data_IF_476454235583
#
_entry.id   IF_476454235583
#
_cell.length_a   1.000
_cell.length_b   1.000
_cell.length_c   1.000
_cell.angle_alpha   90.00
_cell.angle_beta   90.00
_cell.angle_gamma   90.00
#
_symmetry.space_group_name_H-M   'P 1'
#
loop_
_entity.id
_entity.type
_entity.pdbx_description
1 polymer ?
#
# COMPACT_ATOMS: atom_id res chain seq x y z
N UNK A 1 -16.64 10.35 14.49
CA UNK A 1 -16.04 11.26 14.55
C UNK A 1 -16.34 12.65 15.38
N UNK A 2 -17.39 13.84 16.10
CA UNK A 2 -17.50 14.94 16.26
C UNK A 2 -17.65 14.66 17.59
N UNK A 3 -16.95 14.12 18.33
CA UNK A 3 -16.62 14.39 19.83
C UNK A 3 -14.98 14.15 20.01
N UNK A 4 -13.64 14.14 18.99
CA UNK A 4 -12.79 14.64 19.06
C UNK A 4 -11.93 15.81 19.47
N UNK A 5 -11.19 15.67 20.38
CA UNK A 5 -10.43 16.80 20.60
C UNK A 5 -9.80 17.19 20.19
N UNK A 6 -9.59 18.70 19.99
CA UNK A 6 -8.72 19.71 18.90
C UNK A 6 -7.40 18.87 18.86
N UNK A 7 -6.87 18.69 19.65
CA UNK A 7 -5.49 18.64 19.66
C UNK A 7 -5.19 16.94 18.69
N UNK A 8 -6.58 15.98 18.32
CA UNK A 8 -6.69 15.00 18.19
C UNK A 8 -6.39 15.22 16.50
N UNK A 9 -6.94 16.06 15.89
CA UNK A 9 -7.52 16.92 14.73
C UNK A 9 -5.59 17.51 14.32
N UNK A 10 -5.30 18.02 14.93
CA UNK A 10 -3.96 18.25 14.50
C UNK A 10 -2.77 17.29 14.69
N UNK A 11 -2.99 15.98 15.40
CA UNK A 11 -2.14 14.71 15.18
C UNK A 11 -2.32 13.82 14.13
N UNK A 12 -3.81 13.77 13.70
CA UNK A 12 -4.41 13.20 12.67
C UNK A 12 -3.87 14.19 11.57
N UNK A 13 -3.73 15.32 11.51
CA UNK A 13 -3.56 15.93 10.36
C UNK A 13 -1.50 15.78 9.78
N UNK A 14 -1.26 16.05 11.16
CA UNK A 14 0.31 15.96 10.86
C UNK A 14 0.96 14.48 10.62
N UNK A 15 0.44 12.75 11.08
CA UNK A 15 0.55 12.23 10.25
C UNK A 15 -0.11 11.74 9.55
N UNK A 16 -0.74 12.60 8.14
CA UNK A 16 -1.09 12.37 7.26
C UNK A 16 -0.07 13.17 6.68
N UNK A 17 0.72 13.98 6.44
CA UNK A 17 1.18 14.86 6.08
C UNK A 17 2.67 14.32 6.36
N UNK A 18 3.18 13.74 7.01
CA UNK A 18 3.98 13.16 6.99
C UNK A 18 4.05 11.39 6.65
N UNK A 19 2.66 10.78 6.36
CA UNK A 19 2.38 9.68 5.61
C UNK A 19 2.92 10.23 3.81
N UNK A 20 2.44 11.25 3.79
CA UNK A 20 2.40 12.22 2.34
C UNK A 20 3.94 11.93 2.14
N UNK A 21 4.52 12.88 2.83
CA UNK A 21 6.22 12.96 2.67
C UNK A 21 6.72 11.61 2.34
N UNK A 22 6.95 10.10 3.20
CA UNK A 22 7.23 9.36 2.99
C UNK A 22 7.08 8.90 1.79
N UNK A 23 5.90 8.56 1.77
CA UNK A 23 5.49 7.80 0.12
C UNK A 23 5.71 8.79 -0.87
N UNK A 24 5.99 9.87 -0.95
CA UNK A 24 6.77 10.43 -2.17
C UNK A 24 8.00 10.47 -2.42
N UNK A 25 9.03 9.69 -1.45
CA UNK A 25 9.77 9.88 -1.21
C UNK A 25 10.48 8.27 -1.83
N UNK A 26 9.67 7.64 -0.84
CA UNK A 26 10.11 6.08 -1.14
C UNK A 26 8.83 5.23 -2.10
N UNK A 27 8.17 5.91 -2.31
CA UNK A 27 6.55 5.22 -3.50
C UNK A 27 6.05 3.98 -2.87
N UNK A 28 6.26 3.83 -1.36
CA UNK A 28 5.69 2.94 -0.52
C UNK A 28 6.06 3.47 0.80
N UNK A 29 4.79 2.59 1.82
CA UNK A 29 5.41 2.60 3.35
C UNK A 29 4.37 4.03 3.76
N UNK A 30 3.78 4.63 3.18
CA UNK A 30 2.98 5.50 4.14
C UNK A 30 1.85 5.33 4.71
N UNK A 31 0.87 4.36 4.43
CA UNK A 31 -0.31 3.46 5.21
C UNK A 31 0.72 2.60 6.20
N UNK A 32 1.71 2.06 5.90
CA UNK A 32 1.92 0.94 7.07
C UNK A 32 2.74 1.36 8.07
N UNK A 33 3.30 3.56 7.78
CA UNK A 33 3.89 3.87 9.16
C UNK A 33 2.63 4.67 9.48
N UNK A 34 1.64 5.32 8.88
CA UNK A 34 0.36 5.87 9.20
C UNK A 34 -0.65 5.21 10.13
N UNK A 35 -1.24 4.09 9.71
CA UNK A 35 -2.30 3.41 10.09
C UNK A 35 -2.04 2.87 12.02
N UNK A 36 -0.82 2.58 12.12
CA UNK A 36 -0.55 2.61 13.48
C UNK A 36 -0.57 3.64 14.13
N UNK A 37 -0.29 4.46 14.01
CA UNK A 37 -0.06 6.00 15.18
C UNK A 37 -1.51 6.59 15.32
N UNK A 38 -2.14 6.53 13.69
CA UNK A 38 -4.10 6.92 13.85
C UNK A 38 -4.55 5.81 14.72
N UNK A 39 -4.43 4.99 14.49
CA UNK A 39 -4.99 3.63 15.81
C UNK A 39 -4.64 4.23 16.90
N UNK A 40 -3.59 4.70 17.64
CA UNK A 40 -3.46 4.84 18.62
C UNK A 40 -4.05 6.71 18.97
N UNK A 41 -4.59 7.13 18.20
CA UNK A 41 -4.96 8.50 18.15
C UNK A 41 -6.27 8.20 18.68
N UNK A 42 -7.09 7.21 17.77
CA UNK A 42 -8.39 6.94 17.51
C UNK A 42 -8.21 5.46 16.53
N UNK A 43 -9.35 4.84 18.01
CA UNK A 43 -9.79 3.40 17.43
C UNK A 43 -10.28 3.03 16.37
N UNK A 44 -10.34 3.70 15.21
CA UNK A 44 -11.85 3.31 13.82
C UNK A 44 -11.18 2.93 12.80
N UNK A 45 -10.57 1.78 12.68
CA UNK A 45 -10.02 1.47 11.45
C UNK A 45 -10.71 1.73 10.30
N UNK A 46 -12.14 1.19 10.29
CA UNK A 46 -12.77 1.57 9.02
C UNK A 46 -13.62 2.90 8.67
N UNK A 47 -12.53 3.67 9.60
CA UNK A 47 -12.91 5.15 9.49
C UNK A 47 -11.44 5.63 8.66
N UNK A 48 -10.26 5.33 8.99
CA UNK A 48 -9.16 5.73 8.93
C UNK A 48 -8.78 5.11 7.23
N UNK A 49 -9.12 3.58 7.35
CA UNK A 49 -8.73 2.87 6.04
C UNK A 49 -9.28 3.93 4.91
N UNK A 50 -10.84 4.19 4.57
CA UNK A 50 -10.89 4.72 3.64
C UNK A 50 -10.14 6.28 3.13
N UNK A 51 -10.10 6.66 4.16
CA UNK A 51 -9.35 8.09 3.99
C UNK A 51 -7.87 7.75 3.51
N UNK A 52 -7.23 6.95 4.13
CA UNK A 52 -5.90 6.76 3.88
C UNK A 52 -5.86 6.15 2.02
N UNK A 53 -7.08 5.42 1.88
CA UNK A 53 -7.03 4.72 0.37
C UNK A 53 -6.96 6.41 -0.67
N UNK A 54 -8.14 6.75 -0.36
CA UNK A 54 -8.23 8.14 -0.85
C UNK A 54 -6.87 9.13 -1.48
N UNK A 55 -6.09 9.11 -0.19
CA UNK A 55 -4.62 9.72 -0.08
C UNK A 55 -4.24 9.03 -1.42
N UNK A 56 -4.53 8.02 -0.82
CA UNK A 56 -3.44 7.03 -1.64
C UNK A 56 -3.90 7.21 -2.97
N UNK A 57 -4.99 7.40 -3.65
CA UNK A 57 -5.23 7.16 -5.07
C UNK A 57 -4.70 8.84 -5.44
N UNK A 58 -5.06 10.03 -5.00
CA UNK A 58 -4.35 11.29 -4.96
C UNK A 58 -3.30 11.42 -5.33
N UNK A 59 -2.27 10.86 -4.36
CA UNK A 59 -0.25 11.12 -4.27
C UNK A 59 -0.01 10.09 -6.16
N UNK A 60 -0.81 8.56 -5.95
CA UNK A 60 -0.72 8.01 -6.95
C UNK A 60 -0.83 8.54 -8.43
N UNK A 61 -2.36 8.82 -8.29
CA UNK A 61 -2.34 9.77 -9.72
C UNK A 61 -1.99 10.87 -10.04
N UNK A 62 -1.44 11.45 -9.29
CA UNK A 62 -0.44 12.84 -9.21
C UNK A 62 0.72 12.64 -10.04
N UNK A 63 1.59 11.54 -8.94
CA UNK A 63 2.54 11.14 -9.10
C UNK A 63 2.77 10.37 -11.17
N UNK A 64 2.02 9.47 -10.88
CA UNK A 64 1.42 8.79 -12.15
C UNK A 64 1.67 9.74 -13.60
N UNK A 65 0.88 11.33 -13.83
CA UNK A 65 0.29 11.83 -14.36
C UNK A 65 2.07 13.07 -14.18
N UNK A 66 2.76 13.05 -13.41
CA UNK A 66 3.77 14.10 -13.10
C UNK A 66 4.99 13.26 -14.67
N UNK A 67 5.07 11.86 -13.73
CA UNK A 67 5.70 10.82 -14.50
C UNK A 67 5.64 10.94 -16.09
N UNK A 68 4.47 10.59 -16.86
CA UNK A 68 3.95 10.45 -18.12
C UNK A 68 4.49 12.10 -18.58
N UNK A 69 4.25 13.17 -17.77
CA UNK A 69 4.82 14.30 -18.37
C UNK A 69 5.75 14.70 -18.46
N UNK A 70 7.08 14.39 -17.44
CA UNK A 70 8.19 14.13 -18.11
C UNK A 70 9.25 13.25 -19.18
N UNK A 71 8.22 12.41 -19.48
CA UNK A 71 8.96 11.02 -20.28
C UNK A 71 8.21 12.18 -21.60
N UNK A 72 7.17 12.67 -21.60
CA UNK A 72 6.48 13.48 -23.05
C UNK A 72 7.39 14.69 -23.51
N UNK A 73 8.18 15.00 -22.39
CA UNK A 73 9.15 16.56 -22.82
C UNK A 73 10.20 15.61 -22.38
N UNK A 74 10.82 14.76 -22.42
CA UNK A 74 12.49 14.37 -22.59
C UNK A 74 12.66 13.99 -24.35
N UNK A 75 11.53 13.87 -25.44
CA UNK A 75 11.93 14.34 -26.26
C UNK A 75 12.34 12.59 -27.31
N UNK A 76 11.61 12.67 -28.74
CA UNK A 76 11.65 11.43 -28.98
C UNK A 76 13.45 10.88 -29.16
N UNK A 77 14.07 10.79 -29.00
CA UNK A 77 15.68 10.77 -28.80
C UNK A 77 15.78 9.34 -27.91
N UNK A 78 15.64 9.17 -27.24
CA UNK A 78 15.79 7.86 -26.54
C UNK A 78 14.59 6.82 -26.34
N UNK A 79 15.08 5.69 -26.93
CA UNK A 79 13.48 4.67 -27.03
C UNK A 79 13.21 4.57 -25.44
N UNK A 80 12.02 5.65 -25.31
CA UNK A 80 11.63 5.94 -24.33
C UNK A 80 11.41 4.21 -23.38
N UNK A 81 11.68 3.71 -22.54
CA UNK A 81 11.51 2.62 -21.65
C UNK A 81 10.50 2.99 -20.90
N UNK A 82 9.06 2.50 -20.91
CA UNK A 82 8.66 2.82 -20.29
C UNK A 82 8.75 2.86 -18.86
N UNK A 83 8.64 3.46 -17.49
CA UNK A 83 9.04 3.90 -16.35
C UNK A 83 8.55 2.87 -15.73
N UNK A 84 7.50 1.86 -15.96
CA UNK A 84 6.48 0.82 -15.86
C UNK A 84 6.66 -0.53 -15.93
N UNK A 85 7.38 -1.50 -15.58
CA UNK A 85 6.96 -2.81 -16.15
C UNK A 85 5.71 -3.13 -15.80
N UNK A 86 4.86 -3.03 -16.94
CA UNK A 86 3.53 -3.67 -17.36
C UNK A 86 3.61 -5.42 -16.90
N UNK A 87 4.50 -5.84 -17.26
CA UNK A 87 4.41 -7.50 -17.93
C UNK A 87 4.74 -7.88 -16.65
N UNK A 88 5.54 -7.44 -15.03
CA UNK A 88 5.37 -7.86 -13.47
C UNK A 88 4.48 -7.67 -13.11
N UNK A 89 4.28 -6.22 -12.99
CA UNK A 89 2.93 -5.72 -12.65
C UNK A 89 1.79 -6.53 -13.19
N UNK A 90 1.53 -6.90 -14.47
CA UNK A 90 0.23 -8.01 -14.76
C UNK A 90 0.26 -9.54 -14.17
N UNK A 91 1.30 -9.93 -13.86
CA UNK A 91 1.59 -11.06 -13.41
C UNK A 91 1.45 -11.16 -11.65
N UNK A 92 1.85 -10.34 -11.19
CA UNK A 92 2.16 -10.20 -9.62
C UNK A 92 0.54 -9.99 -9.33
N UNK A 93 0.00 -9.14 -9.96
CA UNK A 93 -1.75 -9.04 -9.82
C UNK A 93 -2.58 -9.48 -9.91
N UNK A 94 -2.24 -10.98 -10.63
CA UNK A 94 -3.21 -12.20 -11.08
C UNK A 94 -3.08 -13.11 -9.88
N UNK A 95 -2.01 -13.10 -8.89
CA UNK A 95 -1.81 -14.04 -8.51
C UNK A 95 -2.47 -13.11 -6.71
N UNK A 96 -2.42 -11.84 -6.95
CA UNK A 96 -2.91 -11.10 -5.57
C UNK A 96 -4.31 -10.95 -5.89
N UNK A 97 -4.80 -10.69 -6.74
CA UNK A 97 -6.16 -10.38 -7.18
C UNK A 97 -6.84 -11.37 -6.25
N UNK A 98 -7.08 -12.64 -5.84
CA UNK A 98 -7.71 -13.34 -5.22
C UNK A 98 -7.82 -13.39 -3.26
N UNK A 99 -6.28 -13.39 -3.42
CA UNK A 99 -6.78 -13.23 -1.70
C UNK A 99 -6.46 -11.59 -1.12
N UNK A 100 -6.67 -10.96 -2.30
CA UNK A 100 -7.00 -9.43 -1.57
C UNK A 100 -8.81 -9.24 -1.63
N UNK A 101 -9.37 -10.06 -2.57
CA UNK A 101 -10.56 -10.29 -2.38
C UNK A 101 -10.71 -10.81 -0.72
N UNK A 102 -10.57 -11.89 -0.61
CA UNK A 102 -10.41 -12.23 0.39
C UNK A 102 -10.16 -11.70 1.67
N UNK A 103 -9.14 -11.06 1.79
CA UNK A 103 -8.71 -9.98 2.85
C UNK A 103 -9.71 -8.75 2.90
N UNK A 104 -10.65 -8.19 1.69
CA UNK A 104 -11.78 -7.36 2.22
C UNK A 104 -12.91 -7.86 2.17
N UNK A 105 -13.30 -9.19 1.92
CA UNK A 105 -14.66 -9.31 2.41
C UNK A 105 -14.51 -9.78 3.68
N UNK A 106 -12.88 -10.50 4.61
CA UNK A 106 -13.00 -10.94 5.89
C UNK A 106 -13.16 -10.06 6.43
N UNK A 107 -12.85 -9.02 6.19
CA UNK A 107 -12.23 -7.48 7.80
C UNK A 107 -13.96 -7.23 7.73
N UNK A 108 -14.60 -7.21 6.72
CA UNK A 108 -16.19 -6.01 6.67
C UNK A 108 -17.22 -6.72 8.10
N UNK A 109 -16.85 -8.05 8.32
CA UNK A 109 -17.80 -8.60 9.62
C UNK A 109 -17.36 -8.22 11.15
N UNK A 110 -15.69 -7.73 10.90
CA UNK A 110 -14.35 -7.82 12.14
C UNK A 110 -15.15 -6.46 12.40
N UNK A 111 -15.14 -6.94 14.46
CA UNK A 111 -15.04 -5.79 15.12
C UNK A 111 -13.65 -4.92 15.24
N UNK A 112 -13.81 -3.67 15.69
CA UNK A 112 -12.79 -2.57 15.48
C UNK A 112 -11.46 -3.17 16.06
N UNK A 113 -11.73 -3.70 17.32
CA UNK A 113 -10.60 -4.17 18.60
C UNK A 113 -9.84 -5.46 17.52
N UNK A 114 -10.93 -6.35 16.67
CA UNK A 114 -9.86 -7.27 16.26
C UNK A 114 -9.53 -6.76 15.48
N UNK A 115 -10.06 -6.02 14.60
CA UNK A 115 -9.41 -5.34 12.98
C UNK A 115 -7.81 -4.65 13.14
N UNK A 116 -7.66 -3.63 14.72
CA UNK A 116 -6.70 -3.32 14.98
C UNK A 116 -6.01 -3.93 15.54
N UNK A 117 -6.25 -5.32 16.55
CA UNK A 117 -5.22 -6.57 16.76
C UNK A 117 -3.96 -6.59 15.60
N UNK A 118 -4.91 -7.22 14.65
CA UNK A 118 -4.46 -7.45 13.36
C UNK A 118 -3.55 -6.95 12.94
N UNK A 119 -3.88 -5.57 12.77
CA UNK A 119 -3.07 -5.03 12.02
C UNK A 119 -1.27 -4.32 12.73
N UNK A 120 -1.99 -4.40 14.05
CA UNK A 120 -0.41 -4.28 15.19
C UNK A 120 0.32 -5.50 14.60
N UNK A 121 -0.15 -6.66 14.88
CA UNK A 121 -0.04 -7.73 14.72
C UNK A 121 0.89 -7.97 13.51
N UNK A 122 0.79 -7.65 12.27
CA UNK A 122 1.19 -7.34 11.06
C UNK A 122 2.42 -6.69 11.65
N UNK A 123 2.32 -5.33 11.99
CA UNK A 123 3.42 -4.13 11.79
C UNK A 123 4.16 -4.46 13.04
N UNK A 124 4.13 -5.40 14.04
CA UNK A 124 5.16 -6.19 14.92
C UNK A 124 5.94 -7.06 13.86
N UNK A 125 5.74 -7.91 13.55
CA UNK A 125 6.31 -8.97 12.26
C UNK A 125 7.20 -7.83 11.38
N UNK A 126 6.43 -6.88 10.99
CA UNK A 126 7.70 -6.50 9.93
C UNK A 126 8.59 -5.51 10.63
N UNK A 127 8.19 -5.38 11.63
CA UNK A 127 9.52 -4.25 13.04
C UNK A 127 10.20 -5.00 13.38
N UNK A 128 10.26 -6.72 13.90
CA UNK A 128 10.63 -7.43 14.33
C UNK A 128 11.65 -7.87 13.28
N UNK A 129 11.18 -7.97 12.08
CA UNK A 129 11.74 -8.67 10.69
C UNK A 129 13.51 -7.70 10.31
N UNK A 130 12.67 -6.41 10.49
CA UNK A 130 13.78 -4.82 9.80
C UNK A 130 14.94 -5.13 11.29
N UNK A 131 14.38 -5.52 12.43
CA UNK A 131 15.03 -4.83 14.14
C UNK A 131 16.23 -5.77 13.69
N UNK A 132 16.05 -7.05 13.33
CA UNK A 132 16.77 -8.52 13.71
C UNK A 132 17.37 -8.88 12.28
N UNK A 133 17.77 -7.20 11.30
CA UNK A 133 18.21 -7.70 9.83
C UNK A 133 17.61 -8.89 9.24
N UNK A 134 16.43 -9.55 8.77
CA UNK A 134 15.95 -10.13 8.02
C UNK A 134 14.87 -10.03 8.02
N UNK A 135 14.82 -8.95 6.71
CA UNK A 135 13.59 -8.29 6.03
C UNK A 135 13.12 -9.77 5.32
N UNK A 136 11.39 -9.49 4.52
CA UNK A 136 11.43 -10.22 3.77
C UNK A 136 12.49 -10.30 2.74
N UNK A 137 12.86 -11.51 2.17
CA UNK A 137 13.09 -11.33 1.17
C UNK A 137 13.18 -12.47 -0.32
N UNK A 138 12.53 -12.56 -1.48
CA UNK A 138 12.06 -13.52 -2.43
C UNK A 138 13.71 -13.92 -2.75
N UNK A 139 13.76 -15.36 -2.41
CA UNK A 139 14.78 -16.39 -3.28
C UNK A 139 14.44 -17.38 -4.20
N UNK A 140 13.04 -17.47 -4.02
CA UNK A 140 12.47 -18.63 -5.05
C UNK A 140 11.22 -18.11 -5.53
N UNK A 141 10.97 -18.69 -6.42
CA UNK A 141 9.32 -18.81 -6.88
C UNK A 141 8.42 -18.97 -6.03
N UNK A 142 8.67 -20.45 -5.67
CA UNK A 142 7.34 -20.46 -4.53
C UNK A 142 7.46 -19.54 -3.29
N UNK A 143 8.43 -18.98 -2.77
CA UNK A 143 8.61 -17.96 -1.78
C UNK A 143 7.81 -16.55 -2.47
N UNK A 144 7.77 -16.34 -3.54
CA UNK A 144 7.20 -15.03 -4.28
C UNK A 144 5.68 -15.14 -4.38
N UNK A 145 5.56 -16.15 -4.69
CA UNK A 145 3.89 -16.48 -4.80
C UNK A 145 3.28 -16.50 -3.28
N UNK A 146 3.65 -17.09 -2.60
CA UNK A 146 3.31 -17.01 -0.71
C UNK A 146 3.50 -15.68 -0.39
N UNK A 147 4.66 -14.99 -0.69
CA UNK A 147 4.77 -13.37 -0.28
C UNK A 147 3.85 -12.63 -1.26
N UNK A 148 3.69 -12.18 -2.95
CA UNK A 148 2.41 -11.61 -3.18
C UNK A 148 1.16 -12.35 -3.08
N UNK A 149 0.63 -13.45 -2.59
CA UNK A 149 -0.53 -14.35 -1.86
C UNK A 149 -0.68 -13.17 -0.16
N UNK A 150 0.27 -13.60 0.41
CA UNK A 150 -0.07 -13.13 1.74
C UNK A 150 -0.19 -10.99 1.51
N UNK A 151 0.21 -10.79 0.67
CA UNK A 151 0.37 -9.02 0.60
C UNK A 151 -0.81 -8.69 -0.53
N UNK A 152 -1.06 -9.45 -1.01
CA UNK A 152 -2.28 -9.52 -1.96
C UNK A 152 -3.66 -9.23 -0.41
N UNK A 153 -3.38 -11.01 0.16
CA UNK A 153 -4.26 -10.69 1.22
C UNK A 153 -4.26 -9.30 2.78
N UNK A 154 -2.97 -9.52 2.78
CA UNK A 154 -2.67 -8.10 3.94
C UNK A 154 -3.13 -6.42 3.67
N UNK A 155 -3.12 -6.60 1.97
CA UNK A 155 -3.63 -5.29 1.27
C UNK A 155 -5.11 -5.19 1.13
N UNK A 156 -5.66 -6.26 1.59
CA UNK A 156 -7.14 -6.43 1.58
C UNK A 156 -7.68 -5.89 1.92
N UNK A 157 -7.18 -6.43 3.66
CA UNK A 157 -7.41 -6.01 5.03
C UNK A 157 -7.04 -4.76 5.20
N UNK A 158 -5.91 -4.22 4.86
CA UNK A 158 -5.48 -3.15 6.20
C UNK A 158 -4.77 -2.28 5.28
N UNK A 159 -4.30 -2.01 4.02
CA UNK A 159 -3.39 -1.64 2.92
C UNK A 159 -2.07 -1.50 3.52
N UNK A 160 -1.61 -2.31 4.11
CA UNK A 160 -0.14 -2.32 4.63
C UNK A 160 0.60 -3.64 4.24
N UNK A 161 0.37 -4.08 2.80
CA UNK A 161 1.26 -5.45 2.67
C UNK A 161 2.24 -4.90 1.71
N UNK A 162 2.57 -3.64 1.79
CA UNK A 162 3.71 -2.86 1.10
C UNK A 162 5.33 -3.57 1.19
N UNK A 163 5.52 -4.05 2.63
CA UNK A 163 6.88 -4.80 2.86
C UNK A 163 7.02 -6.19 2.43
N UNK A 164 5.86 -6.51 2.15
CA UNK A 164 5.88 -8.37 1.56
C UNK A 164 5.91 -8.24 -0.16
N UNK A 165 5.10 -7.32 -0.87
CA UNK A 165 5.15 -7.14 -2.06
C UNK A 165 6.32 -6.58 -2.69
N UNK A 166 6.51 -5.32 -1.99
CA UNK A 166 7.71 -4.80 -2.43
C UNK A 166 9.48 -5.50 -2.36
N UNK A 167 9.39 -6.59 -1.65
CA UNK A 167 10.84 -7.67 -1.21
C UNK A 167 10.67 -8.68 -2.61
N UNK A 168 9.30 -8.80 -3.06
CA UNK A 168 9.13 -9.24 -4.52
C UNK A 168 9.56 -8.45 -5.31
N UNK A 169 8.88 -7.12 -5.72
CA UNK A 169 9.24 -6.49 -6.36
C UNK A 169 10.31 -5.97 -7.23
N UNK A 170 11.07 -5.75 -5.94
CA UNK A 170 12.27 -5.28 -5.80
C UNK A 170 13.68 -6.28 -6.27
N UNK A 171 13.19 -7.66 -6.21
CA UNK A 171 13.96 -8.61 -6.87
C UNK A 171 13.76 -8.35 -8.47
N UNK A 172 12.62 -8.25 -9.30
CA UNK A 172 12.41 -8.74 -10.08
C UNK A 172 12.14 -7.52 -11.19
N UNK A 173 11.82 -6.18 -10.52
CA UNK A 173 11.63 -5.33 -11.27
C UNK A 173 12.89 -4.27 -11.44
N UNK A 174 13.63 -3.37 -12.40
CA UNK A 174 14.32 -2.27 -12.25
C UNK A 174 14.42 -0.77 -11.17
N UNK A 175 15.61 -1.48 -11.01
CA UNK A 175 15.37 0.14 -9.92
C UNK A 175 14.44 1.60 -9.86
N UNK A 176 15.38 1.72 -11.42
CA UNK A 176 14.53 2.76 -12.39
C UNK A 176 12.94 2.47 -12.38
N UNK A 177 12.39 1.25 -12.61
CA UNK A 177 10.92 1.24 -12.84
C UNK A 177 9.88 0.94 -11.23
N UNK A 178 10.88 0.61 -10.40
CA UNK A 178 10.28 0.42 -9.49
C UNK A 178 9.28 0.91 -8.55
N UNK A 179 9.90 2.21 -8.62
CA UNK A 179 8.79 2.86 -8.00
C UNK A 179 7.49 3.18 -8.59
N UNK A 180 7.72 3.49 -9.87
CA UNK A 180 6.70 4.33 -10.76
C UNK A 180 5.28 2.81 -11.18
N UNK A 181 6.16 1.31 -11.13
CA UNK A 181 5.56 -0.23 -11.41
C UNK A 181 4.74 0.10 -9.77
N UNK A 182 5.18 0.13 -8.89
CA UNK A 182 5.13 0.65 -7.23
C UNK A 182 3.74 1.26 -7.38
N UNK A 183 3.63 2.51 -7.66
CA UNK A 183 2.38 3.84 -7.36
C UNK A 183 1.44 3.25 -8.76
N UNK A 184 1.70 2.36 -10.15
CA UNK A 184 0.98 1.68 -10.32
C UNK A 184 0.00 0.65 -10.05
N UNK A 185 0.78 -0.36 -9.16
CA UNK A 185 -0.03 -1.28 -8.35
C UNK A 185 -1.24 -0.96 -7.24
N UNK A 186 -0.04 0.15 -6.20
CA UNK A 186 -1.49 0.59 -5.23
C UNK A 186 -2.38 1.02 -5.85
N UNK A 187 -2.06 1.89 -6.82
CA UNK A 187 -3.51 2.37 -7.44
C UNK A 187 -4.52 1.37 -7.89
N UNK A 188 -4.07 0.50 -8.18
CA UNK A 188 -4.82 -0.25 -8.75
C UNK A 188 -5.44 -1.68 -7.72
N UNK A 189 -5.03 -2.06 -6.95
CA UNK A 189 -5.16 -2.55 -5.35
C UNK A 189 -6.28 -1.44 -4.31
N UNK A 190 -5.73 -0.27 -4.56
CA UNK A 190 -7.33 0.44 -3.75
C UNK A 190 -8.26 0.68 -4.28
N UNK A 191 -7.94 1.37 -5.78
CA UNK A 191 -9.54 1.42 -6.86
C UNK A 191 -10.27 -0.76 -6.19
N UNK A 192 -9.27 -1.47 -6.36
CA UNK A 192 -10.46 -2.99 -6.06
C UNK A 192 -11.19 -2.69 -4.52
N UNK A 193 -10.36 -2.19 -3.51
CA UNK A 193 -10.67 -1.96 -2.58
C UNK A 193 -11.60 -1.36 -2.45
N UNK A 194 -11.72 -0.13 -2.48
CA UNK A 194 -13.05 1.13 -2.87
C UNK A 194 -13.85 0.91 -3.32
N UNK A 195 -13.66 -0.02 -4.70
CA UNK A 195 -15.21 -0.83 -5.58
C UNK A 195 -15.71 -1.51 -4.36
N UNK A 196 -14.94 -2.42 -3.53
CA UNK A 196 -15.44 -3.57 -2.81
C UNK A 196 -16.19 -2.54 -1.40
N UNK A 197 -15.31 -1.60 -1.42
CA UNK A 197 -16.61 -1.13 0.09
C UNK A 197 -18.06 -0.18 -0.45
N UNK A 198 -17.43 0.46 -1.75
CA UNK A 198 -19.36 0.79 -1.98
C UNK A 198 -19.96 -0.80 -2.52
N UNK A 199 -19.89 -1.31 -2.56
CA UNK A 199 -20.61 -2.72 -3.47
C UNK A 199 -21.26 -3.06 -1.82
N UNK A 200 -20.21 -2.83 -0.97
CA UNK A 200 -20.38 -3.71 0.55
C UNK A 200 -21.57 -2.96 1.58
N UNK A 201 -21.39 -1.58 1.15
CA UNK A 201 -22.37 -0.52 1.78
C UNK A 201 -22.05 -0.24 2.85
#
# INVERSE_FOLDING_TARGET
MADLLWYQYVLIGLIFAWSGFVRTSLGFGGAVLALPFLLLVVNEPLVFLPIIAIHLLIFSSWIAWNGHRQLQQAGSSAAVQSNIDWGYLGKALKIMIVPKLVGVVGLLPLPANVMTSIIFGIVIIYAIGYVLNKPFRSNNKYVDYVLLGLGGYVSGTSLIGAPLIVSVFATHVAKEQLRDTMFVLWFILVVIKMVSFVIAG
#
